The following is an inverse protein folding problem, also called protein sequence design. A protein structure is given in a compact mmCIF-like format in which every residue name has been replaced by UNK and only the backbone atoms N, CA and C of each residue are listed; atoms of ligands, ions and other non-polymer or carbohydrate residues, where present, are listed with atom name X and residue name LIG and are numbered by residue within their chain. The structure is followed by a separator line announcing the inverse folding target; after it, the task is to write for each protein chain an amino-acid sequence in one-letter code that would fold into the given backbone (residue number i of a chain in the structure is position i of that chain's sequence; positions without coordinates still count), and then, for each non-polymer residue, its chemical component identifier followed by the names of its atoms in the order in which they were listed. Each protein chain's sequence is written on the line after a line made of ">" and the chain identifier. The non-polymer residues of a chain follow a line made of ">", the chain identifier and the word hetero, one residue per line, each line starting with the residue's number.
data_IF_836651087548
#
_entry.id   IF_836651087548
#
_cell.length_a   1.000
_cell.length_b   1.000
_cell.length_c   1.000
_cell.angle_alpha   90.00
_cell.angle_beta   90.00
_cell.angle_gamma   90.00
#
_symmetry.space_group_name_H-M   'P 1'
#
loop_
_entity.id
_entity.type
_entity.pdbx_description
1 polymer ?
#
# COMPACT_ATOMS: atom_id res chain seq x y z
N UNK A 1 28.67 -6.28 26.55
CA UNK A 1 30.24 -6.64 26.59
C UNK A 1 29.90 -7.02 24.98
N UNK A 2 29.21 -8.44 24.80
CA UNK A 2 29.15 -8.56 23.43
C UNK A 2 27.26 -8.60 22.98
N UNK A 3 26.66 -8.03 24.37
CA UNK A 3 24.81 -7.96 24.39
C UNK A 3 24.84 -6.51 23.50
N UNK A 4 26.05 -5.49 24.09
CA UNK A 4 25.91 -3.96 23.83
C UNK A 4 25.70 -4.18 22.45
N UNK A 5 26.73 -4.48 21.46
CA UNK A 5 26.88 -4.68 20.39
C UNK A 5 26.06 -5.47 19.58
N UNK A 6 25.01 -6.66 19.80
CA UNK A 6 24.23 -7.12 19.42
C UNK A 6 22.48 -6.04 19.33
N UNK A 7 22.46 -4.99 20.17
CA UNK A 7 21.52 -4.17 20.58
C UNK A 7 21.31 -3.24 19.25
N UNK A 8 22.62 -2.42 19.38
CA UNK A 8 23.18 -1.60 18.22
C UNK A 8 22.64 -2.48 17.02
N UNK A 9 22.88 -3.18 16.43
CA UNK A 9 22.68 -4.41 15.20
C UNK A 9 21.62 -4.36 14.95
N UNK A 10 20.70 -4.45 15.98
CA UNK A 10 19.22 -4.69 16.03
C UNK A 10 18.72 -3.15 15.18
N UNK A 11 19.31 -2.53 16.56
CA UNK A 11 18.69 -0.64 16.18
C UNK A 11 18.75 -0.43 14.70
N UNK A 12 20.08 -0.21 14.16
CA UNK A 12 19.98 -0.14 12.75
C UNK A 12 18.98 -0.92 11.48
N UNK A 13 19.01 -1.76 11.72
CA UNK A 13 17.67 -2.88 11.23
C UNK A 13 16.30 -2.01 11.54
N UNK A 14 15.37 -1.45 12.19
CA UNK A 14 14.81 -0.58 12.30
C UNK A 14 14.86 0.90 11.82
N UNK A 15 16.11 1.51 11.37
CA UNK A 15 15.96 3.04 11.25
C UNK A 15 15.09 2.86 9.91
N UNK A 16 13.95 3.57 9.51
CA UNK A 16 13.27 4.09 8.59
C UNK A 16 14.21 4.14 7.06
N UNK A 17 13.69 3.22 6.17
CA UNK A 17 14.69 3.10 5.02
C UNK A 17 14.10 4.76 4.45
N UNK A 18 15.04 5.28 3.55
CA UNK A 18 14.60 6.44 2.88
C UNK A 18 13.32 6.22 1.93
N UNK A 19 13.02 6.90 2.21
CA UNK A 19 11.22 7.02 1.44
C UNK A 19 11.77 7.75 -0.59
N UNK A 20 11.80 6.93 -0.85
CA UNK A 20 12.21 7.21 -2.73
C UNK A 20 10.51 7.34 -2.84
N UNK A 21 10.12 8.57 -3.75
CA UNK A 21 8.34 8.95 -3.40
C UNK A 21 8.25 8.08 -5.10
N UNK A 22 7.21 7.42 -5.46
CA UNK A 22 7.10 7.26 -6.88
C UNK A 22 6.61 8.41 -7.16
N UNK A 23 7.54 8.19 -8.58
CA UNK A 23 7.37 9.87 -9.73
C UNK A 23 5.84 9.37 -10.16
N UNK A 24 5.11 10.19 -10.66
CA UNK A 24 3.46 10.40 -11.40
C UNK A 24 4.16 9.82 -12.52
N UNK A 25 3.39 8.67 -12.56
CA UNK A 25 2.64 8.03 -13.92
C UNK A 25 1.49 8.69 -14.42
N UNK A 26 1.09 9.16 -15.55
CA UNK A 26 0.16 9.51 -16.07
C UNK A 26 -1.55 8.65 -16.67
N UNK A 27 -1.00 7.02 -16.07
CA UNK A 27 -1.87 6.58 -15.15
C UNK A 27 -2.12 6.29 -14.06
N UNK A 28 -1.74 7.12 -13.09
CA UNK A 28 -2.05 7.31 -12.12
C UNK A 28 -3.32 8.36 -11.79
N UNK A 29 -4.83 8.08 -11.56
CA UNK A 29 -6.28 9.01 -11.46
C UNK A 29 -6.03 9.92 -10.14
N UNK A 30 -5.06 9.13 -9.08
CA UNK A 30 -5.31 10.02 -7.96
C UNK A 30 -3.93 9.94 -7.03
N UNK A 31 -4.15 11.28 -6.23
CA UNK A 31 -2.80 11.44 -5.73
C UNK A 31 -3.18 11.35 -3.86
N UNK A 32 -1.62 10.79 -3.59
CA UNK A 32 -1.38 10.46 -2.45
C UNK A 32 -2.29 11.64 -1.35
N UNK A 33 -2.66 11.51 0.14
CA UNK A 33 -3.13 12.09 1.02
C UNK A 33 -4.91 12.70 0.38
N UNK A 34 -5.46 12.20 -0.26
CA UNK A 34 -6.88 12.38 -0.91
C UNK A 34 -7.83 11.49 -0.44
N UNK A 35 -8.91 11.99 0.15
CA UNK A 35 -9.67 11.52 0.90
C UNK A 35 -10.95 11.11 -0.22
N UNK A 36 -11.24 9.61 0.12
CA UNK A 36 -12.05 8.86 -0.99
C UNK A 36 -12.99 8.04 -0.17
N UNK A 37 -14.27 7.51 -0.56
CA UNK A 37 -14.92 6.78 -0.55
C UNK A 37 -14.96 5.39 -1.45
N UNK A 38 -14.74 4.45 -0.35
CA UNK A 38 -14.75 3.12 -1.40
C UNK A 38 -15.69 2.61 -1.93
N UNK A 39 -16.21 2.56 -3.36
CA UNK A 39 -17.78 2.36 -4.24
C UNK A 39 -18.37 1.10 -3.87
N UNK A 40 -17.35 0.07 -3.25
CA UNK A 40 -18.31 -1.47 -3.04
C UNK A 40 -18.72 -1.36 -1.81
N UNK A 41 -17.63 -1.05 -0.46
CA UNK A 41 -17.95 -1.26 0.67
C UNK A 41 -18.11 -0.09 1.51
N UNK A 42 -18.44 1.05 0.89
CA UNK A 42 -18.44 2.15 1.44
C UNK A 42 -17.90 3.33 2.34
N UNK A 43 -16.59 2.14 2.69
CA UNK A 43 -16.00 3.11 3.78
C UNK A 43 -15.33 4.21 3.28
N UNK A 44 -14.53 5.31 4.02
CA UNK A 44 -13.92 7.05 3.95
C UNK A 44 -12.60 5.83 4.52
N UNK A 45 -11.77 6.55 3.69
CA UNK A 45 -9.92 6.29 3.76
C UNK A 45 -9.38 7.88 3.40
N UNK A 46 -7.93 7.94 3.15
CA UNK A 46 -7.04 8.42 3.10
C UNK A 46 -5.79 8.04 2.36
N UNK A 47 -5.77 7.95 0.48
CA UNK A 47 -4.67 7.83 0.07
C UNK A 47 -3.41 7.30 0.41
N UNK A 48 -2.27 7.10 0.70
CA UNK A 48 -1.13 6.93 1.11
C UNK A 48 -0.26 6.17 0.57
N UNK A 49 -0.29 5.92 -0.44
CA UNK A 49 0.42 5.15 -1.51
C UNK A 49 -0.02 4.54 -2.08
N UNK A 50 0.61 4.10 -3.71
CA UNK A 50 0.01 3.06 -4.67
C UNK A 50 1.27 2.41 -5.54
N UNK A 51 0.53 0.86 -5.74
CA UNK A 51 1.60 0.53 -6.81
C UNK A 51 0.99 0.50 -8.07
N UNK A 52 2.21 0.21 -9.19
CA UNK A 52 2.09 -0.15 -10.82
C UNK A 52 0.46 -0.79 -10.88
N UNK A 53 0.80 -2.39 -9.94
CA UNK A 53 0.69 -3.50 -10.08
C UNK A 53 -0.11 -4.44 -9.04
N UNK A 54 -1.32 -5.42 -8.97
CA UNK A 54 -1.77 -5.72 -7.57
C UNK A 54 -0.42 -6.65 -6.91
N UNK A 55 0.31 -5.86 -5.77
CA UNK A 55 1.20 -6.73 -4.68
C UNK A 55 0.93 -7.58 -4.12
N UNK A 56 -0.72 -7.80 -3.71
CA UNK A 56 -1.30 -8.49 -3.27
C UNK A 56 -0.80 -9.99 -3.11
N UNK A 57 -0.75 -11.27 -2.50
CA UNK A 57 -1.12 -12.61 -2.96
C UNK A 57 -2.36 -12.87 -3.60
N UNK A 58 -1.99 -14.20 -4.26
CA UNK A 58 -2.68 -15.08 -4.95
C UNK A 58 -4.32 -15.64 -4.34
N UNK A 59 -4.24 -15.47 -3.37
CA UNK A 59 -5.18 -15.93 -2.77
C UNK A 59 -6.12 -14.78 -2.48
N UNK A 60 -5.96 -13.46 -2.19
CA UNK A 60 -6.21 -12.46 -1.40
C UNK A 60 -6.75 -11.86 -2.92
N UNK A 61 -6.16 -11.75 -4.13
CA UNK A 61 -6.47 -11.72 -5.19
C UNK A 61 -7.67 -12.47 -6.12
N UNK A 62 -7.69 -13.58 -5.93
CA UNK A 62 -9.13 -14.35 -6.18
C UNK A 62 -9.93 -14.00 -5.29
N UNK A 63 -10.02 -13.88 -3.95
CA UNK A 63 -11.20 -13.62 -2.74
C UNK A 63 -12.12 -12.19 -3.16
N UNK A 64 -11.43 -11.03 -3.24
CA UNK A 64 -11.33 -9.71 -3.38
C UNK A 64 -11.75 -9.35 -5.48
N UNK A 65 -11.34 -11.17 -5.89
CA UNK A 65 -12.52 -11.02 -7.43
C UNK A 65 -11.46 -9.74 -8.17
N UNK A 66 -10.16 -9.77 -7.99
CA UNK A 66 -9.15 -8.63 -8.93
C UNK A 66 -9.01 -8.97 -10.47
N UNK A 67 -9.32 -10.53 -10.60
CA UNK A 67 -9.52 -11.35 -11.87
C UNK A 67 -10.45 -10.81 -12.64
N UNK A 68 -11.54 -10.32 -12.20
CA UNK A 68 -12.58 -9.80 -12.69
C UNK A 68 -12.56 -8.68 -12.95
N UNK A 69 -11.70 -8.03 -12.36
CA UNK A 69 -11.70 -6.18 -13.20
C UNK A 69 -11.05 -6.32 -14.89
N UNK A 70 -11.29 -5.19 -15.20
CA UNK A 70 -10.95 -5.04 -16.58
C UNK A 70 -9.39 -5.01 -16.98
N UNK A 71 -8.24 -4.49 -15.70
CA UNK A 71 -7.41 -4.34 -16.24
C UNK A 71 -6.59 -5.60 -15.29
N UNK A 72 -7.77 -7.05 -14.95
CA UNK A 72 -6.90 -7.49 -13.70
C UNK A 72 -5.37 -6.48 -12.55
N UNK A 73 -5.01 -7.84 -12.40
CA UNK A 73 -3.77 -7.09 -11.49
C UNK A 73 -3.01 -6.03 -12.07
N UNK A 74 -2.88 -5.87 -13.51
CA UNK A 74 -2.24 -4.83 -14.51
C UNK A 74 -2.88 -3.68 -14.87
N UNK A 75 -3.19 -2.77 -13.19
CA UNK A 75 -3.39 -1.72 -12.86
C UNK A 75 -3.06 -1.10 -11.67
N UNK A 76 -3.52 0.47 -11.62
CA UNK A 76 -2.59 1.08 -10.39
C UNK A 76 -4.01 0.04 -9.40
N UNK A 77 -3.02 0.11 -8.23
CA UNK A 77 -3.80 -0.44 -7.05
C UNK A 77 -3.33 0.75 -5.60
N UNK A 78 -4.11 1.27 -5.03
CA UNK A 78 -3.86 2.19 -4.46
C UNK A 78 -3.98 1.80 -2.65
N UNK A 79 -3.16 2.30 -2.15
CA UNK A 79 -2.83 1.73 -0.96
C UNK A 79 -3.48 2.79 0.39
N UNK A 80 -4.55 2.32 1.15
CA UNK A 80 -5.54 3.21 1.84
C UNK A 80 -5.69 3.16 2.98
N UNK A 81 -5.98 4.02 4.14
CA UNK A 81 -5.61 4.33 5.65
C UNK A 81 -7.06 4.43 5.55
N UNK A 82 -8.10 3.44 6.32
CA UNK A 82 -9.29 3.88 6.98
C UNK A 82 -9.80 4.00 8.14
N UNK A 83 -10.85 4.63 8.19
CA UNK A 83 -11.20 5.49 9.57
C UNK A 83 -11.17 4.62 11.03
N UNK A 84 -11.16 2.88 10.55
CA UNK A 84 -11.35 2.09 11.42
C UNK A 84 -9.55 1.83 12.23
N UNK A 85 -8.41 2.52 10.94
CA UNK A 85 -6.84 2.09 11.59
C UNK A 85 -6.37 1.07 10.58
N UNK A 86 -7.43 0.67 9.41
CA UNK A 86 -6.89 -0.77 8.73
C UNK A 86 -6.58 0.34 7.82
N UNK A 87 -5.30 -0.64 6.85
CA UNK A 87 -4.59 -0.95 5.74
C UNK A 87 -5.63 -1.44 4.88
N UNK A 88 -5.81 -1.05 3.40
CA UNK A 88 -6.80 -2.00 2.25
C UNK A 88 -6.11 -1.24 1.12
#
# INVERSE_FOLDING_TARGET
>A
MLSDCQQIIKSESDMPKPIIPNSRSTEIAFATGLVMQHKRYNYSCVIFGWDKECKMPADWVRRMGVDHLQYKTKQPFYNVLVHDGSHR
#
